data_IF_909824835925
#
_entry.id   IF_909824835925
#
_cell.length_a   1.000
_cell.length_b   1.000
_cell.length_c   1.000
_cell.angle_alpha   90.00
_cell.angle_beta   90.00
_cell.angle_gamma   90.00
#
_symmetry.space_group_name_H-M   'P 1'
#
loop_
_entity.id
_entity.type
_entity.pdbx_description
1 polymer ?
#
# COMPACT_ATOMS: atom_id res chain seq x y z
N UNK A 1 -47.59 58.59 -79.18
CA UNK A 1 -48.56 57.48 -80.52
C UNK A 1 -47.63 56.54 -80.43
N UNK A 2 -48.25 55.10 -80.21
CA UNK A 2 -48.23 53.69 -80.61
C UNK A 2 -46.42 53.23 -81.47
N UNK A 3 -46.41 51.73 -80.90
CA UNK A 3 -47.02 50.37 -80.97
C UNK A 3 -46.37 49.39 -80.84
N UNK A 4 -46.27 48.45 -80.21
CA UNK A 4 -46.05 47.26 -80.21
C UNK A 4 -44.72 46.75 -80.63
N UNK A 5 -43.86 46.01 -79.82
CA UNK A 5 -43.93 44.25 -79.36
C UNK A 5 -42.52 43.84 -80.24
N UNK A 6 -41.96 43.03 -79.83
CA UNK A 6 -42.29 41.60 -79.13
C UNK A 6 -40.93 40.97 -78.28
N UNK A 7 -41.17 40.48 -77.50
CA UNK A 7 -40.52 39.35 -76.40
C UNK A 7 -40.44 37.98 -77.06
N UNK A 8 -39.23 37.52 -77.26
CA UNK A 8 -39.38 35.88 -77.18
C UNK A 8 -38.46 35.23 -76.14
N UNK A 9 -39.14 34.45 -75.63
CA UNK A 9 -38.37 33.83 -74.15
C UNK A 9 -37.44 32.77 -74.55
N UNK A 10 -36.41 32.73 -74.00
CA UNK A 10 -34.86 32.19 -73.65
C UNK A 10 -36.05 31.04 -72.93
N UNK A 11 -35.59 29.80 -73.46
CA UNK A 11 -36.00 28.25 -72.82
C UNK A 11 -34.43 27.58 -72.47
N UNK A 12 -34.61 27.93 -71.02
CA UNK A 12 -33.94 26.94 -70.04
C UNK A 12 -34.48 26.09 -69.57
N UNK A 13 -33.45 24.56 -70.06
CA UNK A 13 -34.16 23.34 -69.49
C UNK A 13 -33.87 23.21 -67.91
N UNK A 14 -34.99 21.72 -67.71
CA UNK A 14 -35.09 21.62 -66.61
C UNK A 14 -33.98 21.28 -65.32
N UNK A 15 -33.68 21.83 -64.04
CA UNK A 15 -32.77 21.39 -63.30
C UNK A 15 -33.07 19.87 -62.95
N UNK A 16 -32.04 18.85 -63.26
CA UNK A 16 -32.30 17.57 -62.04
C UNK A 16 -31.68 17.83 -61.15
N UNK A 17 -32.16 18.09 -59.85
CA UNK A 17 -31.77 17.78 -59.07
C UNK A 17 -32.10 16.43 -58.66
N UNK A 18 -31.05 15.38 -58.91
CA UNK A 18 -31.80 14.08 -58.33
C UNK A 18 -30.47 14.31 -57.03
N UNK A 19 -31.33 13.74 -56.40
CA UNK A 19 -31.12 12.72 -54.80
C UNK A 19 -29.92 12.32 -54.88
N UNK A 20 -28.87 13.12 -54.05
CA UNK A 20 -27.60 12.33 -53.34
C UNK A 20 -27.82 12.29 -52.28
N UNK A 21 -28.27 11.24 -51.27
CA UNK A 21 -28.34 10.85 -49.86
C UNK A 21 -26.78 10.32 -49.63
N UNK A 22 -26.33 10.62 -48.63
CA UNK A 22 -24.77 10.69 -47.97
C UNK A 22 -24.17 8.99 -47.65
N UNK A 23 -23.52 7.85 -48.79
CA UNK A 23 -23.16 7.09 -47.94
C UNK A 23 -21.97 7.77 -46.79
N UNK A 24 -21.14 8.99 -46.94
CA UNK A 24 -20.11 9.46 -46.23
C UNK A 24 -20.72 9.87 -44.51
N UNK A 25 -21.92 9.72 -44.08
CA UNK A 25 -22.42 10.16 -42.72
C UNK A 25 -22.73 8.38 -41.79
N UNK A 26 -22.57 7.39 -42.90
CA UNK A 26 -22.81 6.26 -42.10
C UNK A 26 -21.36 5.86 -41.63
N UNK A 27 -20.42 5.80 -42.65
CA UNK A 27 -19.31 5.59 -42.16
C UNK A 27 -18.63 6.57 -41.53
N UNK A 28 -18.78 7.27 -41.24
CA UNK A 28 -17.97 8.43 -40.79
C UNK A 28 -18.96 7.50 -38.99
N UNK A 29 -20.12 7.82 -38.75
CA UNK A 29 -20.79 7.94 -37.79
C UNK A 29 -20.13 5.93 -37.04
N UNK A 30 -19.86 4.88 -38.06
CA UNK A 30 -19.38 4.13 -37.50
C UNK A 30 -17.79 3.84 -37.17
N UNK A 31 -16.75 4.72 -37.58
CA UNK A 31 -15.54 5.16 -37.55
C UNK A 31 -16.04 6.15 -35.82
N UNK A 32 -16.49 6.92 -35.47
CA UNK A 32 -16.39 7.52 -34.64
C UNK A 32 -17.17 6.63 -33.41
N UNK A 33 -17.86 5.68 -33.68
CA UNK A 33 -18.59 4.44 -32.88
C UNK A 33 -17.21 3.71 -32.01
N UNK A 34 -16.39 3.13 -33.22
CA UNK A 34 -15.02 2.54 -32.86
C UNK A 34 -14.20 3.32 -32.17
N UNK A 35 -13.95 4.66 -32.31
CA UNK A 35 -12.71 5.70 -31.62
C UNK A 35 -13.80 5.64 -30.16
N UNK A 36 -14.86 5.51 -30.02
CA UNK A 36 -15.57 6.25 -28.81
C UNK A 36 -15.22 4.98 -28.02
N UNK A 37 -15.40 3.85 -28.40
CA UNK A 37 -15.39 2.31 -27.60
C UNK A 37 -13.83 1.94 -27.64
N UNK A 38 -12.84 2.45 -28.55
CA UNK A 38 -11.45 2.24 -28.08
C UNK A 38 -10.89 3.08 -26.62
N UNK A 39 -11.26 4.41 -26.69
CA UNK A 39 -11.44 5.54 -25.74
C UNK A 39 -11.87 5.09 -24.34
N UNK A 40 -12.87 4.52 -24.34
CA UNK A 40 -13.67 3.78 -23.25
C UNK A 40 -13.18 2.80 -22.84
N UNK A 41 -12.45 1.53 -23.53
CA UNK A 41 -11.43 0.83 -23.26
C UNK A 41 -10.37 1.38 -22.71
N UNK A 42 -9.34 1.81 -23.09
CA UNK A 42 -8.18 2.31 -23.13
C UNK A 42 -8.75 3.11 -21.45
N UNK A 43 -9.80 4.01 -20.97
CA UNK A 43 -9.95 4.12 -19.45
C UNK A 43 -10.13 3.20 -18.56
N UNK A 44 -10.66 2.12 -18.87
CA UNK A 44 -10.79 1.66 -18.19
C UNK A 44 -9.82 0.50 -17.90
N UNK A 45 -8.59 0.12 -18.96
CA UNK A 45 -7.07 -0.18 -18.73
C UNK A 45 -6.76 0.53 -17.72
N UNK A 46 -6.40 1.56 -17.65
CA UNK A 46 -5.86 2.85 -17.09
C UNK A 46 -6.52 2.95 -15.58
N UNK A 47 -7.87 2.27 -14.94
CA UNK A 47 -7.91 2.11 -13.58
C UNK A 47 -8.10 1.28 -13.03
N UNK A 48 -7.71 0.38 -13.82
CA UNK A 48 -7.03 -1.09 -13.08
C UNK A 48 -6.24 -1.05 -12.47
N UNK A 49 -5.22 0.03 -12.82
CA UNK A 49 -3.60 -0.10 -11.89
C UNK A 49 -3.58 1.18 -11.12
N UNK A 50 -4.47 1.07 -10.00
CA UNK A 50 -4.27 1.91 -8.61
C UNK A 50 -3.83 0.66 -7.91
N UNK A 51 -2.85 0.90 -7.43
CA UNK A 51 -1.81 1.04 -6.45
C UNK A 51 -2.31 1.57 -4.99
N UNK A 52 -2.66 0.57 -4.11
CA UNK A 52 -3.12 1.23 -3.03
C UNK A 52 -1.51 2.42 -2.19
N UNK A 53 -2.18 3.06 -2.03
CA UNK A 53 -0.68 4.09 -1.27
C UNK A 53 -0.70 3.90 0.34
N UNK A 54 -2.41 2.78 0.81
CA UNK A 54 -2.08 2.58 2.18
C UNK A 54 -1.15 1.20 2.11
N UNK A 55 0.38 1.71 3.00
CA UNK A 55 0.91 0.70 3.16
C UNK A 55 -0.10 -0.82 4.25
N UNK A 56 0.01 -1.63 3.07
CA UNK A 56 -0.39 -2.36 4.13
C UNK A 56 0.52 -3.65 5.13
N UNK A 57 0.04 -4.19 6.38
CA UNK A 57 0.61 -4.86 7.27
C UNK A 57 0.97 -6.32 6.17
N UNK A 58 2.13 -6.50 6.27
CA UNK A 58 2.72 -7.46 4.90
C UNK A 58 3.48 -8.78 5.97
N UNK A 59 3.32 -10.05 5.12
CA UNK A 59 3.94 -11.38 6.22
C UNK A 59 5.57 -11.27 5.02
N UNK A 60 6.37 -11.49 6.35
CA UNK A 60 7.55 -11.25 5.79
C UNK A 60 8.82 -12.92 6.44
N UNK A 61 8.58 -13.75 5.58
CA UNK A 61 9.43 -15.12 6.15
C UNK A 61 10.13 -14.83 5.87
N UNK A 62 11.04 -13.99 5.00
CA UNK A 62 12.19 -14.26 4.79
C UNK A 62 13.09 -13.37 5.57
N UNK A 63 12.44 -12.53 7.17
CA UNK A 63 13.34 -11.38 7.72
C UNK A 63 14.40 -11.97 8.59
N UNK A 64 15.73 -11.33 8.19
CA UNK A 64 17.18 -12.10 9.12
C UNK A 64 17.25 -10.96 9.72
N UNK A 65 16.79 -11.93 10.76
CA UNK A 65 17.53 -11.20 12.10
C UNK A 65 18.95 -10.93 12.27
N UNK A 66 19.23 -9.70 11.90
CA UNK A 66 20.96 -9.16 12.01
C UNK A 66 21.52 -9.08 13.42
N UNK A 67 22.30 -10.19 14.10
CA UNK A 67 22.85 -9.79 15.23
C UNK A 67 24.40 -8.90 14.87
N UNK A 68 24.37 -7.22 14.16
CA UNK A 68 25.14 -6.92 14.24
C UNK A 68 25.51 -6.35 15.23
N UNK A 69 26.45 -7.06 15.77
CA UNK A 69 27.25 -7.08 17.05
C UNK A 69 28.64 -6.16 16.85
N UNK A 70 28.32 -5.02 15.55
CA UNK A 70 29.54 -4.19 15.48
C UNK A 70 29.73 -3.33 16.98
N UNK A 71 30.86 -3.16 17.39
CA UNK A 71 31.20 -2.40 18.16
C UNK A 71 30.62 -0.40 18.36
N UNK A 72 29.28 -0.46 18.40
CA UNK A 72 28.17 0.57 18.39
C UNK A 72 28.11 0.53 19.82
N UNK A 73 27.34 2.27 20.30
CA UNK A 73 26.91 2.72 21.33
C UNK A 73 25.50 1.26 21.47
N UNK A 74 25.11 0.91 22.59
CA UNK A 74 23.99 0.62 23.19
C UNK A 74 23.39 1.69 23.85
N UNK A 75 22.11 1.73 22.77
CA UNK A 75 20.74 2.70 22.79
C UNK A 75 19.55 1.53 23.30
N UNK A 76 18.82 2.53 24.17
CA UNK A 76 17.75 2.08 24.93
C UNK A 76 16.31 2.74 24.18
N UNK A 77 15.65 1.63 23.89
CA UNK A 77 14.50 1.98 23.62
C UNK A 77 13.06 1.68 24.66
N UNK A 78 11.83 2.76 24.39
CA UNK A 78 11.09 1.97 25.09
C UNK A 78 9.66 2.19 23.94
N UNK A 79 9.05 0.68 24.08
CA UNK A 79 8.13 0.17 23.23
C UNK A 79 6.78 -0.13 23.95
N UNK A 80 6.19 0.80 23.45
CA UNK A 80 4.68 0.66 24.12
C UNK A 80 3.54 -0.03 23.01
N UNK A 81 3.34 -1.35 23.35
CA UNK A 81 2.26 -2.15 23.20
C UNK A 81 0.75 -2.52 23.15
N UNK A 82 -0.07 -1.88 22.62
CA UNK A 82 -1.60 -2.14 23.00
C UNK A 82 -2.14 -2.89 22.24
N UNK A 83 -3.11 -3.42 23.61
CA UNK A 83 -3.49 -4.76 22.75
C UNK A 83 -5.03 -4.11 22.64
N UNK A 84 -5.52 -4.97 21.21
CA UNK A 84 -7.14 -4.24 21.36
C UNK A 84 -8.02 -5.32 22.42
N UNK A 85 -9.03 -5.38 22.45
CA UNK A 85 -10.22 -5.24 22.97
C UNK A 85 -10.97 -6.63 22.52
N UNK A 86 -10.19 -6.51 21.11
CA UNK A 86 -10.96 -8.04 20.47
C UNK A 86 -10.17 -9.10 20.31
N UNK A 87 -8.68 -9.16 21.07
CA UNK A 87 -7.92 -10.07 21.46
C UNK A 87 -8.85 -10.93 22.04
N UNK A 88 -7.85 -12.05 22.15
CA UNK A 88 -8.22 -12.87 23.54
C UNK A 88 -7.74 -12.46 24.67
N UNK A 89 -8.55 -12.87 25.50
CA UNK A 89 -8.26 -12.53 26.93
C UNK A 89 -6.82 -12.62 27.44
N UNK A 90 -6.35 -13.92 27.16
CA UNK A 90 -4.85 -14.11 27.66
C UNK A 90 -4.33 -14.90 26.25
N UNK A 91 -3.01 -14.52 26.27
CA UNK A 91 -2.51 -15.29 25.27
C UNK A 91 -1.08 -15.71 25.78
N UNK A 92 -0.58 -17.45 25.78
CA UNK A 92 0.36 -17.64 26.29
C UNK A 92 1.85 -18.43 24.88
N UNK A 93 1.26 -17.34 23.82
CA UNK A 93 2.24 -17.76 23.16
C UNK A 93 3.39 -16.29 22.62
N UNK A 94 4.84 -17.32 21.93
CA UNK A 94 5.63 -16.61 22.23
C UNK A 94 5.74 -15.12 21.44
N UNK A 95 5.75 -14.23 21.93
CA UNK A 95 5.70 -12.78 21.22
C UNK A 95 7.24 -12.60 21.17
N UNK A 96 7.78 -11.77 19.99
CA UNK A 96 9.03 -11.22 19.89
C UNK A 96 8.86 -10.09 18.64
N UNK A 97 9.58 -9.20 18.57
CA UNK A 97 9.49 -7.93 17.75
C UNK A 97 10.67 -7.74 17.25
N UNK A 98 11.07 -7.22 15.74
CA UNK A 98 11.99 -6.66 15.80
C UNK A 98 11.73 -5.10 14.83
N UNK A 99 12.59 -4.20 15.31
CA UNK A 99 12.28 -2.84 14.34
C UNK A 99 13.85 -2.27 14.10
N UNK A 100 13.75 -1.21 12.99
CA UNK A 100 14.72 -0.39 12.51
C UNK A 100 14.36 0.66 11.63
N UNK A 101 15.75 0.98 11.32
CA UNK A 101 15.89 2.26 10.57
C UNK A 101 16.27 2.06 9.27
N UNK A 102 15.97 3.08 8.13
CA UNK A 102 16.59 2.76 6.53
C UNK A 102 17.36 2.34 5.99
N UNK A 103 18.67 2.49 7.17
CA UNK A 103 20.22 2.06 6.63
C UNK A 103 20.21 0.81 7.18
N UNK A 104 19.49 -0.17 7.70
CA UNK A 104 19.39 -1.38 7.78
C UNK A 104 19.63 -1.22 9.28
N UNK A 105 19.94 -0.72 10.28
CA UNK A 105 19.98 -1.08 11.67
C UNK A 105 19.12 -1.83 11.97
N UNK A 106 19.04 -2.57 12.73
CA UNK A 106 18.15 -3.71 13.54
C UNK A 106 18.37 -3.73 14.94
N UNK A 107 16.84 -3.48 15.55
CA UNK A 107 16.84 -3.99 17.23
C UNK A 107 15.72 -5.42 16.83
N UNK A 108 16.28 -6.08 17.84
CA UNK A 108 15.23 -7.65 17.87
C UNK A 108 15.26 -7.59 19.02
N UNK A 109 13.60 -7.93 19.93
CA UNK A 109 13.44 -8.25 20.86
C UNK A 109 12.98 -9.34 21.10
N UNK A 110 13.34 -10.74 21.52
CA UNK A 110 13.01 -12.11 21.56
C UNK A 110 12.16 -12.06 23.07
N UNK A 111 11.12 -13.30 22.81
CA UNK A 111 10.44 -13.64 24.11
C UNK A 111 9.59 -12.66 24.54
N UNK A 112 9.53 -11.32 24.77
CA UNK A 112 8.44 -10.44 25.55
C UNK A 112 7.07 -10.88 26.12
N UNK A 113 6.85 -12.23 26.06
CA UNK A 113 6.18 -12.82 26.77
C UNK A 113 6.61 -13.66 28.20
N UNK A 114 7.09 -12.57 29.27
CA UNK A 114 7.44 -13.20 30.62
C UNK A 114 5.90 -13.81 31.48
N UNK A 115 5.88 -15.30 31.51
CA UNK A 115 4.73 -15.70 31.82
C UNK A 115 4.60 -15.19 33.12
N UNK A 116 5.42 -14.62 34.16
CA UNK A 116 5.25 -13.43 35.27
C UNK A 116 4.34 -12.58 35.12
N UNK A 117 4.47 -11.90 34.09
CA UNK A 117 4.11 -10.80 33.88
C UNK A 117 2.85 -10.13 33.25
N UNK A 118 2.07 -10.84 32.86
CA UNK A 118 0.41 -11.03 32.12
C UNK A 118 -0.10 -10.41 31.03
N UNK A 119 1.51 -9.53 30.44
CA UNK A 119 1.42 -8.96 28.94
C UNK A 119 1.01 -9.62 27.98
N UNK A 120 0.07 -8.50 27.41
CA UNK A 120 -0.74 -8.91 26.21
C UNK A 120 -2.23 -9.17 26.74
N UNK A 121 -2.90 -8.84 27.62
CA UNK A 121 -3.91 -9.25 27.84
C UNK A 121 -4.68 -8.13 27.02
N UNK A 122 -6.04 -8.51 26.63
CA UNK A 122 -7.23 -8.19 25.99
C UNK A 122 -7.37 -6.03 26.29
N UNK A 123 -7.09 -5.10 25.91
CA UNK A 123 -7.27 -4.10 26.54
C UNK A 123 -6.33 -3.69 27.13
N UNK A 124 -5.12 -4.06 27.09
CA UNK A 124 -3.97 -3.81 27.92
C UNK A 124 -3.01 -2.37 26.98
N UNK A 125 -2.13 -2.16 27.89
CA UNK A 125 -1.06 -1.53 27.29
C UNK A 125 0.48 -2.11 27.95
N UNK A 126 1.24 -2.56 27.80
CA UNK A 126 2.57 -3.16 27.82
C UNK A 126 3.09 -1.98 27.52
N UNK A 127 4.60 -2.13 28.38
CA UNK A 127 5.45 -0.90 28.07
C UNK A 127 7.00 -2.15 28.58
N UNK A 128 7.88 -2.28 27.38
CA UNK A 128 9.09 -2.61 27.72
C UNK A 128 10.23 -1.77 27.08
N UNK A 129 11.80 -2.11 28.00
CA UNK A 129 12.39 -1.47 27.75
C UNK A 129 13.40 -2.29 27.06
N UNK A 130 13.54 -2.23 25.56
CA UNK A 130 14.69 -2.83 24.73
C UNK A 130 16.26 -1.68 24.74
N UNK A 131 17.36 -2.70 24.59
CA UNK A 131 18.31 -2.74 24.30
C UNK A 131 18.72 -2.40 22.83
N UNK A 132 19.66 -2.08 21.84
CA UNK A 132 19.83 -2.66 21.02
C UNK A 132 21.06 -1.76 20.10
N UNK A 133 21.10 -1.83 19.24
CA UNK A 133 22.39 -1.03 18.60
C UNK A 133 21.68 0.30 18.10
N UNK A 134 22.31 1.43 18.54
CA UNK A 134 21.66 2.73 18.24
C UNK A 134 20.64 3.12 16.43
N UNK A 135 19.89 3.63 16.68
CA UNK A 135 18.91 3.62 15.59
C UNK A 135 19.10 5.13 15.08
N UNK A 136 18.75 5.42 13.60
CA UNK A 136 18.09 6.78 13.00
C UNK A 136 16.92 6.72 13.95
N UNK A 137 15.96 7.10 12.11
CA UNK A 137 14.60 7.27 12.37
C UNK A 137 13.68 5.36 12.31
N UNK A 138 12.79 5.16 13.18
CA UNK A 138 12.65 4.10 13.17
C UNK A 138 11.27 4.04 12.01
N UNK A 139 11.49 2.96 10.52
CA UNK A 139 10.46 3.36 9.59
C UNK A 139 10.50 2.18 9.69
N UNK A 140 10.46 1.09 10.10
CA UNK A 140 9.83 -0.49 10.12
C UNK A 140 9.42 -1.41 11.44
N UNK A 141 8.84 -2.13 11.54
CA UNK A 141 8.59 -2.98 12.55
C UNK A 141 7.81 -4.29 11.83
N UNK A 142 8.10 -5.56 12.59
CA UNK A 142 7.77 -6.54 12.43
C UNK A 142 7.22 -7.19 13.63
N UNK A 143 6.24 -8.47 14.04
CA UNK A 143 5.86 -8.74 15.50
C UNK A 143 6.12 -10.11 14.76
N UNK A 144 6.31 -10.85 15.45
CA UNK A 144 6.73 -12.56 15.69
C UNK A 144 5.80 -13.23 16.65
N UNK A 145 5.08 -13.99 16.50
CA UNK A 145 4.21 -14.60 16.77
C UNK A 145 4.32 -16.32 17.06
N UNK A 146 4.61 -17.42 17.79
CA UNK A 146 4.69 -18.60 17.59
C UNK A 146 3.50 -19.23 18.79
N UNK A 147 2.51 -20.37 18.37
CA UNK A 147 1.73 -20.47 19.73
C UNK A 147 0.62 -20.69 18.68
N UNK A 148 -0.92 -21.43 19.78
CA UNK A 148 -2.28 -21.50 19.65
C UNK A 148 -3.22 -20.31 19.78
N UNK A 149 -2.89 -19.67 20.90
CA UNK A 149 -4.04 -19.00 21.14
C UNK A 149 -4.14 -17.75 20.36
N UNK A 150 -3.56 -17.12 20.11
CA UNK A 150 -3.44 -15.56 19.06
C UNK A 150 -3.25 -14.64 19.98
N UNK A 151 -2.85 -13.62 19.37
CA UNK A 151 -2.80 -12.64 20.26
C UNK A 151 -3.70 -11.26 18.68
N UNK A 152 -4.00 -10.15 19.46
CA UNK A 152 -4.42 -8.66 18.23
C UNK A 152 -3.72 -7.75 18.89
N UNK A 153 -2.59 -7.31 18.62
CA UNK A 153 -2.06 -6.18 18.88
C UNK A 153 -3.16 -4.69 17.98
N UNK A 154 -3.49 -3.83 18.88
CA UNK A 154 -3.79 -2.40 18.11
C UNK A 154 -2.98 -1.40 17.62
N UNK A 155 -1.59 -1.52 18.46
CA UNK A 155 -0.24 -0.41 18.05
C UNK A 155 0.48 -1.10 18.73
N UNK A 156 1.77 -0.63 18.25
CA UNK A 156 2.80 -0.70 18.83
C UNK A 156 3.61 0.81 18.42
N UNK A 157 4.29 1.44 19.20
CA UNK A 157 4.55 2.42 19.28
C UNK A 157 6.59 2.22 20.26
N UNK A 158 7.40 2.99 19.14
CA UNK A 158 9.04 3.12 19.75
C UNK A 158 9.28 4.30 19.46
N UNK A 159 9.79 4.28 20.91
CA UNK A 159 10.35 5.56 21.43
C UNK A 159 11.99 4.78 21.36
N UNK A 160 12.49 5.79 20.38
CA UNK A 160 14.01 5.70 20.72
C UNK A 160 14.58 7.06 21.32
N UNK A 161 16.16 6.84 21.27
CA UNK A 161 16.51 7.62 22.08
C UNK A 161 16.87 9.55 21.44
N UNK A 162 16.95 9.15 19.88
CA UNK A 162 17.42 10.67 19.36
C UNK A 162 16.79 10.56 18.04
N UNK A 163 15.09 10.13 17.95
CA UNK A 163 13.85 9.80 16.36
C UNK A 163 13.01 10.06 16.94
N UNK A 164 12.07 10.21 16.00
CA UNK A 164 10.76 10.84 16.47
C UNK A 164 10.13 9.21 16.96
N UNK A 165 8.92 9.08 17.97
CA UNK A 165 8.18 8.40 17.85
C UNK A 165 7.59 7.55 16.46
N UNK A 166 7.82 6.02 16.40
CA UNK A 166 7.09 5.61 15.29
C UNK A 166 6.18 4.18 15.87
N UNK A 167 5.16 4.57 15.37
CA UNK A 167 3.61 4.00 15.46
C UNK A 167 2.99 3.37 14.56
N UNK A 168 2.88 1.87 14.71
CA UNK A 168 2.82 0.71 13.61
C UNK A 168 0.81 0.65 14.64
N UNK A 169 0.12 0.69 13.37
CA UNK A 169 -1.12 0.39 13.77
C UNK A 169 -1.39 -1.12 12.84
N UNK A 170 -1.66 -2.00 13.74
CA UNK A 170 -2.03 -3.56 13.80
C UNK A 170 -3.42 -3.85 13.44
N UNK A 171 -4.38 -4.44 14.63
CA UNK A 171 -5.66 -4.65 15.07
C UNK A 171 -6.31 -5.20 13.99
N UNK A 172 -5.10 -6.61 13.95
CA UNK A 172 -5.72 -7.58 13.42
C UNK A 172 -4.80 -9.03 14.26
N UNK A 173 -5.34 -10.01 14.15
CA UNK A 173 -4.81 -11.33 14.37
C UNK A 173 -3.14 -11.33 13.29
N UNK A 174 -2.01 -11.80 14.48
CA UNK A 174 -0.72 -11.82 13.93
C UNK A 174 -0.78 -12.89 13.39
N UNK A 175 -0.66 -13.84 12.38
CA UNK A 175 -0.55 -15.07 11.77
C UNK A 175 0.76 -15.28 12.62
N UNK A 176 0.67 -17.42 12.68
CA UNK A 176 1.61 -17.78 13.63
C UNK A 176 2.89 -18.44 12.66
N UNK A 177 4.15 -18.23 13.38
CA UNK A 177 5.55 -18.74 13.07
C UNK A 177 5.84 -18.28 11.42
N UNK A 178 5.38 -16.61 11.33
CA UNK A 178 5.89 -15.61 10.43
C UNK A 178 6.14 -14.01 10.88
N UNK A 179 7.15 -13.32 10.73
CA UNK A 179 7.11 -11.90 10.68
C UNK A 179 6.16 -11.30 10.09
N UNK A 180 5.20 -10.69 10.69
CA UNK A 180 4.34 -9.74 10.22
C UNK A 180 4.25 -8.08 10.47
N UNK A 181 4.11 -7.32 9.62
CA UNK A 181 4.25 -5.94 10.57
C UNK A 181 4.58 -5.05 8.88
N UNK A 182 5.39 -4.05 9.22
CA UNK A 182 5.19 -2.61 7.80
C UNK A 182 6.79 -2.61 7.65
N UNK A 183 7.13 -1.90 6.30
CA UNK A 183 8.12 -1.20 6.25
C UNK A 183 8.00 -0.13 5.24
N UNK A 184 8.25 1.02 6.00
CA UNK A 184 7.72 2.20 5.66
C UNK A 184 9.10 3.21 4.88
N UNK A 185 10.22 2.37 5.17
CA UNK A 185 11.61 2.75 4.76
C UNK A 185 11.43 3.51 3.38
N UNK A 186 11.42 4.15 3.13
CA UNK A 186 12.11 5.04 1.82
C UNK A 186 13.09 4.59 1.31
N UNK A 187 13.26 4.13 0.23
CA UNK A 187 14.98 3.19 0.38
C UNK A 187 15.93 4.40 0.26
N UNK A 188 16.60 4.05 1.35
CA UNK A 188 17.74 4.34 1.40
C UNK A 188 18.40 3.21 1.37
N UNK A 189 18.69 2.40 0.03
CA UNK A 189 19.18 1.14 0.01
C UNK A 189 18.17 -0.03 0.35
N UNK A 190 16.94 -0.36 -0.18
CA UNK A 190 16.34 -1.94 0.05
C UNK A 190 17.57 -2.60 -1.34
N UNK A 191 18.44 -2.93 -0.34
CA UNK A 191 19.36 -3.88 -1.07
C UNK A 191 19.18 -5.00 -1.09
N UNK A 192 17.63 -5.90 -1.69
CA UNK A 192 17.24 -6.88 -1.99
C UNK A 192 18.56 -7.50 -1.88
N UNK A 193 18.80 -8.34 -1.59
CA UNK A 193 19.27 -9.52 -0.85
C UNK A 193 18.68 -10.62 -1.71
N UNK A 194 18.73 -10.22 -2.69
CA UNK A 194 18.11 -11.35 -4.17
C UNK A 194 19.06 -12.31 -4.23
N UNK A 195 18.67 -13.71 -2.76
CA UNK A 195 19.27 -15.11 -2.42
C UNK A 195 19.25 -15.52 -4.11
N UNK A 196 20.62 -15.62 -4.29
CA UNK A 196 21.20 -16.87 -5.52
C UNK A 196 21.43 -17.92 -4.95
N UNK A 197 20.35 -19.06 -4.90
CA UNK A 197 21.18 -20.40 -5.11
C UNK A 197 20.20 -21.07 -5.65
#
# INVERSE_FOLDING_TARGET
>A
MNSSQKQTKSKIPPNRSQFLQPAATSLTLLIMKRLIFLLILALVFCSAQSRSIIPRHQPHPSLQISNKTQNEASCSFTVVIRTSCSSTRYTLDHISLAFGDAYGIQVYAPHLDDPASRVFESCSTDTFQISGPCTYQICYLYLYRSGYDGWIPYDVTVYGYNSKPATFYYNVKVPADIWYGFNYCSGARATSSAATK
#
